data_IF_688995041355
#
_entry.id   IF_688995041355
#
_cell.length_a   1.000
_cell.length_b   1.000
_cell.length_c   1.000
_cell.angle_alpha   90.00
_cell.angle_beta   90.00
_cell.angle_gamma   90.00
#
_symmetry.space_group_name_H-M   'P 1'
#
loop_
_entity.id
_entity.type
_entity.pdbx_description
1 polymer ?
#
# COMPACT_ATOMS: atom_id res chain seq x y z
N UNK A 1 5.12 -11.84 -16.94
CA UNK A 1 3.68 -11.21 -16.01
C UNK A 1 4.67 -10.23 -15.63
N UNK A 2 4.16 -8.92 -15.84
CA UNK A 2 4.60 -7.43 -15.52
C UNK A 2 3.05 -7.14 -14.71
N UNK A 3 2.89 -6.57 -13.80
CA UNK A 3 2.12 -6.18 -12.98
C UNK A 3 2.54 -4.53 -12.84
N UNK A 4 1.59 -3.73 -13.60
CA UNK A 4 1.63 -2.31 -13.40
C UNK A 4 1.50 -2.00 -12.33
N UNK A 5 2.10 -0.54 -11.52
CA UNK A 5 1.31 0.01 -10.68
C UNK A 5 0.35 0.55 -11.12
N UNK A 6 -1.04 0.56 -11.37
CA UNK A 6 -1.99 1.49 -11.82
C UNK A 6 -1.98 2.87 -11.19
N UNK A 7 -0.98 4.03 -11.22
CA UNK A 7 -1.16 4.96 -10.98
C UNK A 7 -2.48 5.61 -11.71
N UNK A 8 -4.07 5.81 -10.57
CA UNK A 8 -4.89 6.78 -10.93
C UNK A 8 -4.16 7.82 -10.62
N UNK A 9 -5.18 8.60 -11.99
CA UNK A 9 -5.18 10.24 -12.05
C UNK A 9 -5.06 10.99 -10.62
N UNK A 10 -5.65 10.46 -9.78
CA UNK A 10 -5.50 10.78 -7.93
C UNK A 10 -4.85 10.35 -7.25
N UNK A 11 -3.79 10.40 -7.53
CA UNK A 11 -1.99 9.45 -6.56
C UNK A 11 -2.65 8.42 -6.10
N UNK A 12 -3.56 7.43 -5.99
CA UNK A 12 -4.11 6.34 -5.47
C UNK A 12 -2.71 4.99 -5.41
N UNK A 13 -1.99 4.77 -4.69
CA UNK A 13 -1.60 3.17 -5.53
C UNK A 13 -2.56 2.30 -4.60
N UNK A 14 -2.84 1.27 -5.64
CA UNK A 14 -3.90 0.24 -5.44
C UNK A 14 -2.40 -1.03 -5.79
N UNK A 15 -2.66 -1.48 -4.87
CA UNK A 15 -1.59 -2.36 -4.90
C UNK A 15 -2.67 -3.87 -5.17
N UNK A 16 -2.31 -4.60 -6.34
CA UNK A 16 -3.44 -5.19 -7.37
C UNK A 16 -3.27 -6.57 -6.92
N UNK A 17 -3.84 -7.77 -6.51
CA UNK A 17 -3.50 -9.09 -5.14
C UNK A 17 -2.84 -9.82 -6.82
N UNK A 18 -1.80 -10.61 -6.53
CA UNK A 18 -1.35 -11.68 -6.92
C UNK A 18 -2.24 -12.51 -6.76
N UNK A 19 -2.66 -13.34 -7.60
CA UNK A 19 -3.73 -15.00 -7.10
C UNK A 19 -2.88 -15.87 -6.66
N UNK A 20 -1.41 -15.70 -6.76
CA UNK A 20 -0.76 -16.41 -5.52
C UNK A 20 0.11 -16.18 -4.71
N UNK A 21 0.05 -14.63 -4.40
CA UNK A 21 0.55 -14.08 -3.29
C UNK A 21 0.06 -14.59 -1.73
N UNK A 22 0.75 -15.01 -0.79
CA UNK A 22 1.03 -15.46 0.64
C UNK A 22 0.63 -13.71 1.49
N UNK A 23 1.92 -13.51 1.16
CA UNK A 23 2.43 -11.90 2.36
C UNK A 23 2.57 -10.99 1.38
N UNK A 24 1.84 -9.83 1.64
CA UNK A 24 2.76 -8.90 1.02
C UNK A 24 3.26 -7.88 2.26
N UNK A 25 3.82 -7.03 1.69
CA UNK A 25 4.35 -5.55 2.56
C UNK A 25 4.95 -4.92 2.17
N UNK A 26 5.43 -3.37 3.03
CA UNK A 26 5.78 -2.26 2.65
C UNK A 26 6.78 -1.79 3.53
N UNK A 27 8.28 -1.53 3.37
CA UNK A 27 9.60 -1.18 4.18
C UNK A 27 9.50 0.10 3.69
N UNK A 28 9.16 1.21 4.71
CA UNK A 28 9.36 2.56 4.85
C UNK A 28 10.77 3.15 5.17
N UNK A 29 10.85 3.51 3.87
CA UNK A 29 12.47 3.98 3.93
C UNK A 29 12.12 5.47 4.30
N UNK A 30 11.38 6.71 3.82
CA UNK A 30 10.71 7.63 4.05
C UNK A 30 9.59 7.93 4.47
N UNK A 31 9.46 8.95 5.12
CA UNK A 31 7.65 8.65 5.33
C UNK A 31 7.50 10.64 5.87
N UNK A 32 6.19 10.61 5.73
CA UNK A 32 5.97 12.33 5.63
C UNK A 32 5.79 12.60 6.88
N UNK A 33 6.85 13.57 7.09
CA UNK A 33 7.09 14.93 8.19
C UNK A 33 5.33 15.15 8.79
N UNK A 34 5.01 14.88 9.66
CA UNK A 34 3.84 15.70 10.44
C UNK A 34 2.25 15.49 9.15
N UNK A 35 2.14 14.35 8.88
CA UNK A 35 1.17 13.73 8.03
C UNK A 35 -0.16 14.51 8.92
N UNK A 36 -1.11 15.38 7.93
CA UNK A 36 -2.55 16.20 8.10
C UNK A 36 -3.11 14.99 7.49
N UNK A 37 -4.07 14.80 8.17
CA UNK A 37 -5.56 13.92 8.24
C UNK A 37 -5.01 12.33 7.73
N UNK A 38 -3.98 11.65 8.30
CA UNK A 38 -3.53 10.88 7.82
C UNK A 38 -2.77 10.57 6.06
N UNK A 39 -2.23 11.48 5.87
CA UNK A 39 -1.75 11.56 4.96
C UNK A 39 -0.45 10.75 4.71
N UNK A 40 -0.42 9.46 3.30
CA UNK A 40 0.95 8.55 3.44
C UNK A 40 0.50 7.62 4.16
N UNK A 41 -0.63 7.07 5.08
CA UNK A 41 -0.59 6.14 5.99
C UNK A 41 -1.07 4.98 4.97
N UNK A 42 -1.10 3.54 5.10
CA UNK A 42 -1.90 2.78 4.67
C UNK A 42 -3.06 1.97 5.37
N UNK A 43 -4.14 2.36 4.75
CA UNK A 43 -5.49 1.59 5.41
C UNK A 43 -5.98 0.47 4.83
N UNK A 44 -5.94 -0.36 5.47
CA UNK A 44 -6.73 -1.56 5.46
C UNK A 44 -8.09 -1.88 5.62
N UNK A 45 -9.09 -2.60 4.76
CA UNK A 45 -10.46 -2.51 4.88
C UNK A 45 -11.00 -4.02 4.11
N UNK A 46 -12.12 -4.32 4.61
CA UNK A 46 -13.57 -4.99 3.53
C UNK A 46 -13.75 -5.19 3.11
N UNK A 47 -13.65 -3.80 2.74
CA UNK A 47 -14.12 -2.84 0.51
C UNK A 47 -13.18 -1.96 0.02
N UNK A 48 -13.08 -2.79 -1.06
CA UNK A 48 -12.68 -1.95 -2.10
C UNK A 48 -12.71 -2.39 -3.32
N UNK A 49 -12.33 -1.61 -4.75
CA UNK A 49 -13.07 -1.61 -5.85
C UNK A 49 -14.54 -0.69 -6.02
N UNK A 50 -14.83 -0.67 -7.00
CA UNK A 50 -16.17 0.19 -7.23
C UNK A 50 -17.27 -0.52 -7.08
N UNK A 51 -17.34 -1.91 -6.31
CA UNK A 51 -17.94 -2.45 -5.46
C UNK A 51 -19.84 -1.60 -4.70
N UNK A 52 -20.58 -1.98 -5.06
CA UNK A 52 -21.61 -1.24 -4.18
C UNK A 52 -21.14 -1.40 -2.69
N UNK A 53 -21.25 -0.07 -1.83
CA UNK A 53 -21.14 -0.34 -0.50
C UNK A 53 -22.53 -0.21 0.23
N UNK A 54 -22.77 -1.31 0.77
CA UNK A 54 -24.56 -1.82 1.33
C UNK A 54 -24.44 -0.80 2.75
N UNK A 55 -23.19 -0.73 3.52
CA UNK A 55 -23.33 -0.19 4.63
C UNK A 55 -21.74 0.21 5.21
N UNK A 56 -21.90 1.62 5.33
CA UNK A 56 -20.31 2.54 5.09
C UNK A 56 -20.10 2.02 6.33
N UNK A 57 -20.18 1.17 7.57
CA UNK A 57 -19.83 0.68 8.84
C UNK A 57 -18.67 -0.34 8.66
N UNK A 58 -18.14 -0.82 7.45
CA UNK A 58 -17.23 -1.68 7.58
C UNK A 58 -16.20 -1.42 7.99
N UNK A 59 -15.58 -2.45 8.66
CA UNK A 59 -13.79 -2.46 9.48
C UNK A 59 -13.06 -1.61 8.72
N UNK A 60 -12.38 -0.70 8.94
CA UNK A 60 -11.12 0.39 8.63
C UNK A 60 -9.96 -0.22 9.66
N UNK A 61 -9.08 -0.10 9.11
CA UNK A 61 -7.59 -0.03 10.00
C UNK A 61 -6.61 1.00 9.65
N UNK A 62 -6.26 2.09 9.89
CA UNK A 62 -5.43 2.99 9.38
C UNK A 62 -4.18 2.74 10.18
N UNK A 63 -2.66 2.56 9.56
CA UNK A 63 -1.99 2.17 9.92
C UNK A 63 -0.61 3.92 9.60
N UNK A 64 -0.78 4.83 10.57
CA UNK A 64 0.07 5.74 10.02
C UNK A 64 2.25 5.29 10.35
N UNK A 65 2.78 5.40 9.11
CA UNK A 65 3.58 4.86 9.38
C UNK A 65 4.72 5.32 9.85
N UNK A 66 6.12 5.10 10.59
CA UNK A 66 7.04 5.17 10.57
C UNK A 66 8.56 4.64 10.29
N UNK A 67 9.67 5.91 9.63
CA UNK A 67 10.57 5.47 8.96
C UNK A 67 11.01 4.32 9.72
N UNK A 68 11.17 3.53 9.20
CA UNK A 68 11.83 2.12 9.55
C UNK A 68 10.50 1.30 9.82
N UNK A 69 9.53 1.29 9.58
CA UNK A 69 8.40 0.29 9.61
C UNK A 69 8.06 -0.52 8.67
N UNK A 70 7.90 -1.62 9.06
CA UNK A 70 7.57 -3.03 8.03
C UNK A 70 6.00 -3.37 8.50
N UNK A 71 5.56 -3.30 7.56
CA UNK A 71 4.16 -3.30 7.48
C UNK A 71 4.08 -4.68 6.54
N UNK A 72 3.16 -5.74 7.55
CA UNK A 72 3.30 -7.31 6.83
C UNK A 72 1.70 -7.70 6.84
N UNK A 73 0.97 -7.86 5.68
CA UNK A 73 -0.37 -8.19 5.71
C UNK A 73 -0.79 -9.22 4.61
N UNK A 74 -2.00 -9.85 4.72
CA UNK A 74 -2.00 -10.99 3.91
C UNK A 74 -2.50 -10.26 2.52
N UNK A 75 -1.57 -11.00 1.57
CA UNK A 75 -1.80 -10.50 0.11
C UNK A 75 -3.10 -10.25 -0.12
N UNK A 76 -3.93 -10.97 0.14
CA UNK A 76 -5.70 -10.51 -0.62
C UNK A 76 -6.36 -9.62 0.42
N UNK A 77 -6.21 -9.22 1.61
CA UNK A 77 -6.57 -7.87 2.32
C UNK A 77 -6.50 -6.36 1.70
N UNK A 78 -7.47 -5.82 1.86
CA UNK A 78 -8.22 -5.10 0.59
C UNK A 78 -7.38 -3.41 1.40
N UNK A 79 -6.36 -2.78 0.92
CA UNK A 79 -5.87 -1.95 1.14
C UNK A 79 -5.35 -0.89 -0.04
N UNK A 80 -4.83 0.61 0.93
CA UNK A 80 -4.70 1.78 -0.75
C UNK A 80 -3.82 2.34 1.00
N UNK A 81 -2.72 3.44 -0.27
CA UNK A 81 -2.33 4.75 0.02
C UNK A 81 -3.35 5.46 0.66
N UNK A 82 -2.94 6.52 1.79
CA UNK A 82 -4.12 7.42 1.55
C UNK A 82 -3.44 8.74 0.84
N UNK A 83 -3.95 9.42 -0.02
CA UNK A 83 -3.25 10.32 -1.05
C UNK A 83 -2.65 11.26 -0.62
N UNK A 84 -1.68 11.88 -0.83
CA UNK A 84 -0.45 12.70 -0.16
C UNK A 84 -1.14 14.03 -1.11
N UNK A 85 -1.22 14.97 0.20
CA UNK A 85 -1.86 16.54 -0.33
C UNK A 85 -0.63 17.64 -0.23
N UNK A 86 0.43 17.16 0.71
CA UNK A 86 1.25 18.23 1.23
C UNK A 86 2.37 18.10 0.23
N UNK A 87 3.25 18.55 0.35
CA UNK A 87 4.42 18.79 -0.54
C UNK A 87 5.56 18.45 0.49
N UNK A 88 5.68 16.67 -0.17
CA UNK A 88 6.63 15.79 1.19
C UNK A 88 6.95 14.21 0.31
N UNK A 89 7.94 14.00 0.43
CA UNK A 89 8.47 12.63 -0.17
C UNK A 89 8.18 11.95 0.86
N UNK A 90 8.02 10.91 0.54
CA UNK A 90 7.28 9.56 0.80
C UNK A 90 8.36 8.35 0.05
N UNK A 91 9.12 7.23 0.31
CA UNK A 91 9.68 6.66 0.22
C UNK A 91 9.33 4.75 0.86
N UNK A 92 9.19 3.91 -0.26
CA UNK A 92 8.78 2.54 -0.18
C UNK A 92 9.33 1.50 -0.50
N UNK A 93 9.92 0.99 -0.20
CA UNK A 93 10.08 -0.79 -0.73
C UNK A 93 8.26 -1.80 -0.60
N UNK A 94 7.89 -1.79 -1.75
CA UNK A 94 6.53 -2.59 -1.55
C UNK A 94 7.00 -4.16 -1.97
N UNK A 95 6.76 -5.30 -1.61
CA UNK A 95 6.72 -6.29 -2.05
C UNK A 95 5.62 -7.57 -2.01
N UNK A 96 5.81 -8.58 -2.70
CA UNK A 96 4.91 -9.98 -2.47
C UNK A 96 5.76 -11.68 -2.11
N UNK A 97 5.57 -11.90 -1.00
CA UNK A 97 6.31 -13.47 -0.90
C UNK A 97 5.28 -14.32 -1.19
N UNK A 98 5.93 -15.21 -2.12
CA UNK A 98 5.05 -16.64 -2.75
C UNK A 98 6.25 -17.73 -2.08
N UNK A 99 5.49 -18.53 -1.42
CA UNK A 99 6.51 -20.08 -1.39
C UNK A 99 6.29 -20.68 -2.83
N UNK A 100 7.89 -21.35 -2.72
CA UNK A 100 8.13 -22.18 -3.60
C UNK A 100 9.07 -22.86 -2.95
N UNK A 101 8.58 -24.29 -2.20
CA UNK A 101 8.99 -25.67 -2.02
C UNK A 101 10.35 -25.02 -1.11
N UNK A 102 10.18 -24.70 0.01
CA UNK A 102 11.60 -24.31 0.83
C UNK A 102 11.45 -22.75 0.76
N UNK A 103 11.19 -22.18 -0.23
CA UNK A 103 11.61 -20.78 -0.26
C UNK A 103 10.79 -19.84 -0.41
N UNK A 104 11.17 -18.46 -0.24
CA UNK A 104 10.09 -17.38 -0.75
C UNK A 104 10.62 -16.55 -1.92
N UNK A 105 10.14 -16.45 -3.08
CA UNK A 105 10.46 -15.49 -4.01
C UNK A 105 9.45 -14.25 -3.43
N UNK A 106 10.45 -13.20 -3.75
CA UNK A 106 10.35 -11.83 -3.35
C UNK A 106 10.03 -11.29 -4.91
N UNK A 107 9.10 -10.26 -5.16
CA UNK A 107 9.05 -9.66 -5.80
C UNK A 107 9.16 -7.96 -5.36
N UNK A 108 9.41 -6.90 -5.92
CA UNK A 108 9.89 -5.64 -5.40
C UNK A 108 9.05 -4.93 -5.81
N UNK A 109 9.06 -3.42 -5.73
CA UNK A 109 8.67 -2.32 -6.38
C UNK A 109 9.06 -1.02 -5.53
N UNK A 110 9.77 -0.56 -6.13
CA UNK A 110 10.41 1.37 -5.06
C UNK A 110 9.44 1.94 -5.61
N UNK A 111 8.73 2.69 -4.65
CA UNK A 111 8.30 3.68 -4.69
C UNK A 111 8.73 4.76 -3.80
N UNK A 112 9.47 5.52 -4.68
CA UNK A 112 9.65 7.35 -4.00
C UNK A 112 8.62 8.01 -5.24
N UNK A 113 8.24 8.93 -4.19
CA UNK A 113 6.97 9.98 -4.53
C UNK A 113 7.19 11.37 -4.48
N UNK A 114 7.96 12.42 -4.62
CA UNK A 114 7.70 13.69 -4.49
C UNK A 114 6.61 14.24 -5.42
N UNK A 115 5.55 15.42 -4.56
CA UNK A 115 5.00 16.39 -5.58
C UNK A 115 5.62 17.23 -5.71
N UNK A 116 6.17 17.38 -6.91
CA UNK A 116 6.38 18.70 -7.82
C UNK A 116 5.39 19.82 -7.62
N UNK A 117 5.34 21.12 -7.52
CA UNK A 117 4.30 21.95 -7.83
C UNK A 117 3.98 21.81 -9.57
#
# INVERSE_FOLDING_TARGET
MHYFLLVGPDLSAEIKFPINGWLSGVVYLKVIQSPELNEGAIEFGLHGYNWPILDERYPRKIHQPQKGDIVLFPSSLFHRTIPVTTKAERCVIAFDLRPKRGRFRVCTSTVCRSRSQ
#
